data_IF_634474439877
#
_entry.id   IF_634474439877
#
_cell.length_a   1.000
_cell.length_b   1.000
_cell.length_c   1.000
_cell.angle_alpha   90.00
_cell.angle_beta   90.00
_cell.angle_gamma   90.00
#
_symmetry.space_group_name_H-M   'P 1'
#
loop_
_entity.id
_entity.type
_entity.pdbx_description
1 polymer ?
#
# COMPACT_ATOMS: atom_id res chain seq x y z
N UNK A 1 -2.24 -25.31 17.20
CA UNK A 1 -1.84 -24.14 16.32
C UNK A 1 0.07 -23.70 16.24
N UNK A 2 0.59 -23.83 15.29
CA UNK A 2 1.71 -23.38 15.35
C UNK A 2 2.57 -22.21 16.09
N UNK A 3 2.97 -21.84 17.05
CA UNK A 3 3.14 -20.93 17.77
C UNK A 3 4.13 -19.71 17.03
N UNK A 4 4.63 -20.23 15.28
CA UNK A 4 4.94 -19.30 14.79
C UNK A 4 5.02 -17.48 14.67
N UNK A 5 5.84 -16.66 15.32
CA UNK A 5 5.77 -15.10 15.31
C UNK A 5 6.13 -15.19 14.08
N UNK A 6 6.09 -14.09 13.34
CA UNK A 6 6.25 -13.47 12.03
C UNK A 6 7.00 -12.27 12.41
N UNK A 7 8.17 -11.67 11.76
CA UNK A 7 9.15 -10.20 11.56
C UNK A 7 8.99 -9.65 10.13
N UNK A 8 8.88 -8.70 10.48
CA UNK A 8 9.95 -7.54 9.35
C UNK A 8 11.42 -7.53 9.12
N UNK A 9 12.00 -8.19 8.40
CA UNK A 9 13.27 -7.89 8.10
C UNK A 9 13.46 -6.59 6.97
N UNK A 10 13.25 -6.75 6.05
CA UNK A 10 13.25 -5.92 4.90
C UNK A 10 11.98 -5.30 4.64
N UNK A 11 12.67 -4.00 4.09
CA UNK A 11 11.51 -3.00 3.31
C UNK A 11 12.09 -2.52 2.05
N UNK A 12 11.19 -2.13 1.02
CA UNK A 12 11.70 -1.63 -0.19
C UNK A 12 10.19 -1.05 -0.77
N UNK A 13 10.24 0.13 -1.59
CA UNK A 13 9.16 1.00 -1.85
C UNK A 13 10.10 1.96 -2.65
N UNK A 14 8.30 2.15 -4.07
CA UNK A 14 9.02 3.15 -4.71
C UNK A 14 7.51 3.93 -5.11
N UNK A 15 7.93 5.41 -4.67
CA UNK A 15 6.35 6.36 -4.52
C UNK A 15 6.88 7.48 -5.30
N UNK A 16 5.82 8.49 -5.47
CA UNK A 16 5.89 9.65 -5.45
C UNK A 16 6.85 10.77 -4.68
N UNK A 17 7.42 10.33 -3.59
CA UNK A 17 8.50 11.17 -2.73
C UNK A 17 9.93 10.29 -3.06
N UNK A 18 9.61 9.28 -4.10
CA UNK A 18 11.07 8.65 -3.97
C UNK A 18 11.44 7.45 -4.28
N UNK A 19 12.38 6.87 -4.94
CA UNK A 19 12.73 5.50 -5.32
C UNK A 19 13.40 4.92 -4.24
N UNK A 20 13.24 5.02 -3.10
CA UNK A 20 13.99 3.82 -1.93
C UNK A 20 13.33 4.10 -0.88
N UNK A 21 13.94 3.34 0.01
CA UNK A 21 13.61 4.21 1.43
C UNK A 21 13.57 5.21 2.39
N UNK A 22 14.91 5.49 1.74
CA UNK A 22 15.19 6.82 2.54
C UNK A 22 15.04 7.81 1.96
N UNK A 23 14.56 8.37 0.73
CA UNK A 23 14.37 9.65 -0.09
C UNK A 23 12.88 9.62 0.55
N UNK A 24 11.76 8.63 0.58
CA UNK A 24 10.35 8.15 0.50
C UNK A 24 10.19 8.63 2.22
N UNK A 25 11.13 8.29 3.22
CA UNK A 25 10.93 8.19 4.62
C UNK A 25 11.32 10.06 4.45
N UNK A 26 12.43 10.47 4.36
CA UNK A 26 12.56 11.87 4.32
C UNK A 26 11.92 12.64 3.66
N UNK A 27 10.94 12.67 2.30
CA UNK A 27 9.50 13.16 2.03
C UNK A 27 8.40 12.89 3.68
N UNK A 28 8.29 12.02 3.75
CA UNK A 28 7.10 11.48 4.53
C UNK A 28 6.96 12.38 5.75
N UNK A 29 8.61 12.20 6.53
CA UNK A 29 8.43 12.88 7.73
C UNK A 29 8.66 14.71 7.68
N UNK A 30 9.27 15.17 6.65
CA UNK A 30 9.36 16.43 6.39
C UNK A 30 7.85 16.84 5.86
N UNK A 31 6.52 16.53 6.10
CA UNK A 31 5.46 16.55 5.29
C UNK A 31 5.55 17.12 3.95
N UNK A 32 6.40 16.52 2.85
CA UNK A 32 6.26 16.94 1.28
C UNK A 32 5.49 15.97 0.35
N UNK A 33 4.53 16.82 -0.34
CA UNK A 33 3.93 16.61 -1.63
C UNK A 33 4.15 16.08 -2.57
N UNK A 34 4.12 14.59 -2.98
CA UNK A 34 4.95 14.14 -4.42
C UNK A 34 3.53 14.25 -5.30
N UNK A 35 2.39 15.32 -5.26
CA UNK A 35 1.53 15.21 -6.03
C UNK A 35 1.54 16.33 -6.67
N UNK A 36 1.33 16.29 -8.28
CA UNK A 36 1.44 17.45 -9.32
C UNK A 36 0.66 16.94 -10.65
N UNK A 37 0.92 17.95 -11.25
CA UNK A 37 0.20 17.71 -12.90
C UNK A 37 0.83 16.29 -13.18
N UNK A 38 -0.32 15.46 -13.95
CA UNK A 38 -0.33 14.06 -15.10
C UNK A 38 0.65 15.07 -15.89
N UNK A 39 1.83 14.06 -16.07
CA UNK A 39 2.86 14.15 -17.07
C UNK A 39 2.73 12.83 -17.99
N UNK A 40 2.51 11.99 -17.66
CA UNK A 40 2.61 10.58 -18.58
C UNK A 40 1.72 10.48 -19.88
N UNK A 41 0.38 11.82 -19.84
CA UNK A 41 -0.75 11.79 -21.25
C UNK A 41 -1.25 13.42 -20.79
N UNK A 42 -1.44 13.68 -22.04
CA UNK A 42 -2.23 14.82 -21.67
C UNK A 42 -3.59 14.64 -21.12
N UNK A 43 -4.00 15.31 -19.94
CA UNK A 43 -4.65 15.15 -19.58
C UNK A 43 -5.56 16.54 -19.38
N UNK A 44 -5.80 17.69 -20.64
CA UNK A 44 -6.12 19.07 -20.46
C UNK A 44 -7.75 18.37 -20.99
N UNK A 45 -8.05 17.51 -21.31
CA UNK A 45 -9.96 17.62 -21.19
C UNK A 45 -10.38 16.86 -19.98
N UNK A 46 -9.82 15.98 -19.40
CA UNK A 46 -9.99 15.53 -17.68
C UNK A 46 -10.65 16.53 -16.39
N UNK A 47 -11.68 16.05 -16.02
CA UNK A 47 -12.06 17.35 -14.45
C UNK A 47 -11.03 17.12 -13.76
N UNK A 48 -9.93 15.66 -13.43
CA UNK A 48 -9.10 16.03 -12.43
C UNK A 48 -7.49 15.45 -13.27
N UNK A 49 -6.50 16.16 -13.29
CA UNK A 49 -5.45 16.68 -14.06
C UNK A 49 -3.84 16.48 -13.49
N UNK A 50 -3.89 16.14 -11.61
CA UNK A 50 -3.06 15.64 -11.20
C UNK A 50 -3.20 14.30 -10.41
N UNK A 51 -1.91 13.95 -9.81
CA UNK A 51 -1.42 12.50 -9.47
C UNK A 51 0.03 12.34 -8.70
N UNK A 52 0.29 11.97 -8.08
CA UNK A 52 1.48 11.31 -7.52
C UNK A 52 1.94 10.46 -7.94
N UNK A 53 2.41 11.10 -9.25
CA UNK A 53 3.58 9.97 -10.04
C UNK A 53 4.72 9.64 -9.61
N UNK A 54 5.01 8.60 -10.05
CA UNK A 54 6.52 8.15 -9.94
C UNK A 54 7.63 8.66 -10.54
N UNK A 55 8.47 9.33 -10.25
CA UNK A 55 9.61 10.14 -11.04
C UNK A 55 11.29 9.45 -11.49
N UNK A 56 11.79 9.96 -11.93
CA UNK A 56 12.82 9.68 -12.11
C UNK A 56 13.61 8.20 -12.05
N UNK A 57 12.49 7.34 -12.21
CA UNK A 57 12.34 5.64 -12.11
C UNK A 57 13.01 5.22 -13.40
N UNK A 58 14.03 4.31 -13.37
CA UNK A 58 14.67 3.48 -14.89
C UNK A 58 14.45 2.04 -14.53
N UNK A 59 13.51 1.50 -15.21
CA UNK A 59 13.59 0.06 -15.06
C UNK A 59 14.75 -0.75 -15.25
N UNK A 60 15.44 -0.12 -16.27
CA UNK A 60 17.36 -0.78 -16.80
C UNK A 60 18.09 -1.12 -15.39
N UNK A 61 17.22 -0.08 -14.15
CA UNK A 61 18.42 -0.24 -13.05
C UNK A 61 18.05 -1.21 -12.03
N UNK A 62 17.32 -2.23 -12.62
CA UNK A 62 16.18 -3.18 -11.81
C UNK A 62 16.72 -4.46 -12.68
N UNK A 63 15.72 -4.26 -13.94
CA UNK A 63 15.90 -5.85 -14.71
C UNK A 63 16.55 -5.40 -16.17
N UNK A 64 16.82 -6.03 -17.08
CA UNK A 64 17.50 -6.06 -18.29
C UNK A 64 16.89 -5.57 -19.46
N UNK A 65 17.28 -4.43 -19.72
CA UNK A 65 16.30 -3.08 -20.65
C UNK A 65 15.27 -4.38 -21.80
N UNK A 66 15.98 -5.78 -21.73
CA UNK A 66 15.32 -6.45 -23.08
C UNK A 66 14.06 -7.01 -22.33
N UNK A 67 14.12 -7.30 -21.14
CA UNK A 67 13.03 -7.88 -20.25
C UNK A 67 12.06 -6.91 -19.68
N UNK A 68 12.19 -5.86 -19.37
CA UNK A 68 12.02 -4.59 -18.77
C UNK A 68 10.44 -4.29 -19.80
N UNK A 69 10.67 -4.13 -21.41
CA UNK A 69 10.04 -3.95 -22.47
C UNK A 69 9.11 -5.22 -22.71
N UNK A 70 8.96 -6.02 -21.84
CA UNK A 70 7.90 -7.09 -22.13
C UNK A 70 7.18 -7.05 -20.39
N UNK A 71 7.35 -6.03 -19.72
CA UNK A 71 6.04 -5.83 -18.46
C UNK A 71 5.85 -4.16 -18.75
N UNK A 72 4.58 -4.20 -17.54
CA UNK A 72 4.04 -3.37 -17.30
C UNK A 72 4.27 -2.45 -16.55
N UNK A 73 4.35 -1.25 -16.42
CA UNK A 73 4.87 -0.43 -15.20
C UNK A 73 4.37 -0.74 -13.78
N UNK A 74 3.63 -1.91 -13.51
CA UNK A 74 3.54 -1.98 -12.33
C UNK A 74 4.40 -3.43 -11.95
N UNK A 75 5.12 -3.77 -12.68
CA UNK A 75 5.58 -4.90 -12.63
C UNK A 75 6.42 -4.17 -12.03
N UNK A 76 7.39 -3.38 -12.90
CA UNK A 76 8.48 -2.88 -12.98
C UNK A 76 8.65 -2.15 -11.24
N UNK A 77 7.74 -1.20 -10.67
CA UNK A 77 8.06 -0.38 -9.38
C UNK A 77 7.93 -1.78 -8.41
N UNK A 78 6.82 -3.05 -8.78
CA UNK A 78 6.83 -3.80 -7.74
C UNK A 78 8.65 -4.52 -7.51
N UNK A 79 8.84 -4.98 -8.51
CA UNK A 79 10.44 -6.23 -8.98
C UNK A 79 11.43 -4.91 -8.00
N UNK A 80 11.47 -3.80 -8.63
CA UNK A 80 12.24 -2.83 -7.91
C UNK A 80 11.88 -2.79 -6.35
N UNK A 81 10.84 -2.58 -6.02
CA UNK A 81 10.35 -3.02 -4.27
C UNK A 81 11.04 -4.24 -3.75
N UNK A 82 10.37 -4.95 -4.80
CA UNK A 82 11.03 -6.49 -4.09
C UNK A 82 12.38 -6.66 -3.69
N UNK A 83 13.12 -6.44 -4.78
CA UNK A 83 15.02 -6.75 -4.96
C UNK A 83 15.45 -5.22 -3.79
N UNK A 84 14.77 -3.90 -3.31
CA UNK A 84 15.31 -3.42 -2.53
C UNK A 84 15.00 -3.75 -1.05
N UNK A 85 13.86 -4.62 -0.89
CA UNK A 85 13.30 -5.24 0.33
C UNK A 85 14.21 -6.64 0.79
N UNK A 86 14.52 -7.53 -0.29
CA UNK A 86 15.33 -8.49 -0.37
C UNK A 86 16.88 -8.05 0.25
N UNK A 87 17.17 -6.82 -0.39
CA UNK A 87 18.51 -6.52 0.00
C UNK A 87 18.78 -5.82 0.76
N UNK A 88 17.55 -4.93 1.59
CA UNK A 88 17.47 -4.37 2.94
C UNK A 88 17.73 -5.10 4.35
N UNK A 89 17.24 -6.65 3.83
CA UNK A 89 16.89 -7.53 4.43
C UNK A 89 17.89 -8.51 4.92
N UNK A 90 19.44 -8.30 3.62
CA UNK A 90 20.41 -8.81 3.89
C UNK A 90 19.85 -10.66 3.71
N UNK A 91 18.89 -10.41 3.12
CA UNK A 91 18.45 -11.92 2.82
C UNK A 91 19.28 -12.75 1.22
N UNK A 92 20.06 -13.86 1.43
CA UNK A 92 20.98 -14.65 1.07
C UNK A 92 19.55 -15.91 0.08
N UNK A 93 19.70 -15.58 -1.53
CA UNK A 93 18.76 -17.61 -1.62
C UNK A 93 19.40 -18.20 -2.07
N UNK A 94 19.45 -18.90 -1.75
CA UNK A 94 20.56 -19.91 -2.12
C UNK A 94 19.42 -21.95 -2.69
N UNK A 95 20.10 -22.66 -2.69
CA UNK A 95 19.86 -24.18 -2.78
C UNK A 95 18.77 -24.75 -1.91
N UNK A 96 19.91 -24.09 -0.64
CA UNK A 96 19.01 -24.85 0.59
C UNK A 96 17.66 -24.05 1.42
N UNK A 97 17.33 -22.81 0.61
CA UNK A 97 16.05 -22.26 1.66
C UNK A 97 15.10 -21.71 0.44
N UNK A 98 15.70 -21.66 -1.21
CA UNK A 98 14.58 -21.41 -1.91
C UNK A 98 13.06 -21.88 -1.97
N UNK A 99 12.97 -22.89 -1.90
CA UNK A 99 11.72 -23.70 -1.63
C UNK A 99 11.09 -23.56 -0.07
N UNK A 100 11.46 -22.38 0.64
CA UNK A 100 10.97 -22.10 1.56
C UNK A 100 10.59 -20.56 1.56
N UNK A 101 11.40 -19.96 0.37
CA UNK A 101 10.88 -18.61 0.49
C UNK A 101 10.06 -18.59 -0.90
N UNK A 102 8.60 -17.76 -0.38
CA UNK A 102 7.87 -17.28 -1.37
C UNK A 102 7.49 -16.27 -1.58
N UNK A 103 6.70 -15.79 -2.33
CA UNK A 103 6.01 -14.44 -2.78
C UNK A 103 4.50 -14.09 -2.93
N UNK A 104 3.96 -12.78 -2.50
CA UNK A 104 2.15 -12.49 -2.52
C UNK A 104 2.65 -10.99 -2.88
N UNK A 105 2.33 -10.86 -4.01
CA UNK A 105 2.54 -9.51 -4.19
C UNK A 105 1.50 -9.09 -5.19
N UNK A 106 0.34 -8.41 -4.83
CA UNK A 106 -0.69 -7.82 -5.64
C UNK A 106 -0.37 -6.61 -6.26
N UNK A 107 -2.17 -6.23 -6.72
CA UNK A 107 -2.18 -5.09 -7.91
C UNK A 107 -3.63 -4.84 -7.92
N UNK A 108 -4.56 -3.89 -7.62
CA UNK A 108 -5.83 -3.77 -7.76
C UNK A 108 -6.19 -3.83 -9.35
N UNK A 109 -5.65 -2.96 -9.85
CA UNK A 109 -6.00 -3.11 -11.12
C UNK A 109 -4.78 -3.65 -12.66
N UNK A 110 -3.76 -3.86 -12.17
CA UNK A 110 -2.56 -4.30 -13.28
C UNK A 110 -1.85 -4.13 -13.84
N UNK A 111 -1.88 -4.57 -15.49
CA UNK A 111 -1.25 -4.10 -16.56
C UNK A 111 -2.67 -2.99 -17.40
N UNK A 112 -2.70 -1.95 -16.83
CA UNK A 112 -4.09 -1.49 -17.34
C UNK A 112 -3.27 -0.21 -18.90
N UNK A 113 -2.05 -0.16 -18.68
CA UNK A 113 -1.23 0.63 -19.19
C UNK A 113 -1.48 -0.10 -20.61
N UNK A 114 -0.83 -1.21 -20.50
CA UNK A 114 -0.33 -2.52 -21.56
C UNK A 114 -1.98 -3.21 -22.00
N UNK A 115 -2.65 -2.63 -21.39
CA UNK A 115 -4.25 -2.95 -21.74
C UNK A 115 -4.72 -1.94 -22.87
N UNK A 116 -4.68 -0.57 -22.78
CA UNK A 116 -4.70 0.66 -23.39
C UNK A 116 -3.90 0.68 -24.81
N UNK A 117 -2.84 0.55 -24.35
CA UNK A 117 -1.96 0.64 -25.63
C UNK A 117 -2.28 -0.68 -26.80
N UNK A 118 -2.07 -2.14 -26.37
CA UNK A 118 -2.46 -3.19 -26.91
C UNK A 118 -3.86 -2.87 -28.10
N UNK A 119 -4.89 -2.50 -27.12
CA UNK A 119 -6.35 -2.15 -27.33
C UNK A 119 -6.22 -0.94 -28.75
N UNK A 120 -5.21 0.03 -28.45
CA UNK A 120 -5.31 0.98 -29.42
C UNK A 120 -4.82 0.20 -30.67
N UNK A 121 -3.54 -0.73 -30.53
CA UNK A 121 -2.69 -0.88 -31.71
C UNK A 121 -3.62 -2.43 -32.59
N UNK A 122 -4.83 -2.61 -31.65
CA UNK A 122 -5.78 -3.76 -32.27
C UNK A 122 -6.64 -2.79 -33.17
N UNK A 123 -7.03 -1.77 -32.51
CA UNK A 123 -8.14 -0.74 -33.13
C UNK A 123 -7.60 -0.20 -34.63
N UNK A 124 -6.66 0.17 -34.81
CA UNK A 124 -5.36 0.72 -35.64
C UNK A 124 -5.42 -0.17 -36.57
N UNK A 125 -4.60 -1.50 -36.39
CA UNK A 125 -4.37 -2.72 -37.49
C UNK A 125 -4.62 -4.32 -37.33
N UNK A 126 -5.20 -4.64 -36.54
CA UNK A 126 -5.90 -5.72 -36.70
C UNK A 126 -5.39 -6.58 -35.37
N UNK A 127 -5.72 -8.30 -35.26
CA UNK A 127 -5.46 -8.85 -34.62
C UNK A 127 -3.53 -9.20 -34.67
N UNK A 128 -2.86 -8.70 -35.78
CA UNK A 128 -1.52 -8.72 -36.20
C UNK A 128 -0.71 -7.72 -35.56
N UNK A 129 -1.03 -6.73 -34.89
CA UNK A 129 -0.31 -5.95 -34.35
C UNK A 129 -0.55 -5.74 -32.28
N UNK A 130 -1.33 -6.85 -32.09
CA UNK A 130 -1.37 -7.35 -30.34
C UNK A 130 0.28 -8.23 -30.39
N UNK A 131 1.14 -7.56 -29.35
CA UNK A 131 2.13 -7.81 -28.56
C UNK A 131 1.87 -9.17 -28.30
N UNK A 132 2.90 -10.40 -28.76
CA UNK A 132 3.26 -11.90 -28.28
C UNK A 132 3.29 -11.66 -26.43
N UNK A 133 3.58 -10.57 -25.98
CA UNK A 133 3.89 -10.26 -24.49
C UNK A 133 2.71 -9.47 -23.77
N UNK A 134 1.78 -9.16 -24.90
CA UNK A 134 0.48 -8.52 -24.25
C UNK A 134 0.35 -9.34 -22.16
N UNK A 135 -0.45 -10.55 -22.74
CA UNK A 135 -0.96 -11.51 -21.60
C UNK A 135 0.24 -11.58 -20.68
N UNK A 136 1.36 -11.60 -20.71
CA UNK A 136 2.99 -11.80 -19.53
C UNK A 136 2.57 -10.16 -19.12
N UNK A 137 2.63 -9.31 -19.45
CA UNK A 137 2.77 -8.55 -19.26
C UNK A 137 1.68 -8.14 -18.42
N UNK A 138 0.96 -7.94 -18.71
CA UNK A 138 -0.58 -7.30 -18.05
C UNK A 138 -1.13 -8.51 -16.65
N UNK A 139 -1.26 -9.74 -16.86
CA UNK A 139 -1.65 -10.17 -15.88
C UNK A 139 -1.07 -9.85 -14.50
N UNK A 140 -2.18 -9.56 -12.98
CA UNK A 140 -1.36 -9.43 -12.19
C UNK A 140 -0.06 -10.33 -11.41
N UNK A 141 -0.32 -11.84 -11.67
CA UNK A 141 0.26 -12.85 -10.93
C UNK A 141 1.85 -13.09 -11.47
N UNK A 142 1.99 -12.04 -12.85
CA UNK A 142 3.37 -12.08 -13.45
C UNK A 142 4.15 -10.86 -12.92
N UNK A 143 3.65 -10.25 -11.95
CA UNK A 143 4.74 -9.61 -10.86
C UNK A 143 5.49 -10.51 -9.96
N UNK A 144 4.58 -11.35 -8.92
CA UNK A 144 5.02 -12.05 -8.17
C UNK A 144 5.98 -13.63 -9.17
N UNK A 145 5.68 -13.90 -10.02
CA UNK A 145 6.43 -14.43 -11.33
C UNK A 145 7.76 -13.89 -11.55
N UNK A 146 7.83 -12.73 -11.85
CA UNK A 146 9.28 -11.92 -12.62
C UNK A 146 10.10 -12.12 -11.17
N UNK A 147 9.58 -11.50 -10.16
CA UNK A 147 10.30 -11.64 -8.75
C UNK A 147 10.89 -13.27 -8.60
N UNK A 148 10.46 -14.21 -8.79
CA UNK A 148 10.45 -15.41 -8.12
C UNK A 148 12.18 -15.84 -9.50
N UNK A 149 11.69 -15.44 -11.27
CA UNK A 149 12.54 -15.37 -12.11
C UNK A 149 13.81 -15.16 -11.97
N UNK A 150 13.91 -13.88 -11.11
CA UNK A 150 15.19 -12.92 -10.63
C UNK A 150 15.90 -13.64 -9.43
N UNK A 151 14.67 -14.02 -8.57
CA UNK A 151 15.64 -14.09 -7.49
C UNK A 151 15.72 -15.95 -6.92
N UNK A 152 15.04 -16.49 -7.68
CA UNK A 152 15.40 -18.02 -7.66
C UNK A 152 14.51 -18.64 -6.57
N UNK A 153 14.07 -17.76 -6.40
CA UNK A 153 12.36 -18.70 -5.08
C UNK A 153 11.68 -19.26 -5.81
N UNK A 154 11.48 -20.27 -4.88
CA UNK A 154 10.44 -21.43 -5.07
C UNK A 154 9.71 -21.67 -4.73
N UNK A 155 9.61 -20.98 -3.55
CA UNK A 155 8.25 -21.37 -2.65
C UNK A 155 7.03 -20.99 -3.27
N UNK A 156 5.88 -20.78 -2.01
CA UNK A 156 4.71 -20.04 -2.89
C UNK A 156 4.28 -18.71 -3.10
N UNK A 157 3.70 -19.09 -4.48
CA UNK A 157 4.17 -17.72 -5.76
C UNK A 157 2.53 -17.20 -6.30
N UNK A 158 1.92 -16.20 -6.06
CA UNK A 158 0.54 -15.83 -6.27
C UNK A 158 0.36 -14.71 -5.87
N UNK A 159 -0.90 -13.72 -6.32
CA UNK A 159 -1.06 -12.63 -5.97
C UNK A 159 -2.56 -12.36 -5.29
N UNK A 160 -3.09 -11.58 -4.44
CA UNK A 160 -4.33 -11.38 -4.16
C UNK A 160 -4.86 -10.03 -4.90
N UNK A 161 -5.90 -10.11 -4.95
CA UNK A 161 -6.93 -8.28 -5.80
C UNK A 161 -8.14 -8.54 -4.77
N UNK A 162 -7.94 -7.06 -4.52
CA UNK A 162 -9.03 -7.09 -3.32
C UNK A 162 -9.02 -5.47 -3.85
N UNK A 163 -8.93 -4.47 -4.54
CA UNK A 163 -8.97 -2.98 -4.86
C UNK A 163 -7.81 -2.47 -3.66
N UNK A 164 -8.05 -1.46 -2.63
CA UNK A 164 -7.46 -0.65 -1.91
C UNK A 164 -6.98 -0.86 -1.19
N UNK A 165 -7.36 -2.77 -0.26
CA UNK A 165 -6.92 -3.20 0.69
C UNK A 165 -6.08 -4.36 0.32
N UNK A 166 -5.39 -4.09 -1.15
CA UNK A 166 -4.52 -5.38 -2.09
C UNK A 166 -3.37 -5.99 -1.21
N UNK A 167 -2.84 -4.93 -0.92
CA UNK A 167 -1.08 -5.05 -0.15
C UNK A 167 -1.46 -5.46 1.59
N UNK A 168 -2.53 -4.87 2.37
CA UNK A 168 -3.05 -5.57 3.38
C UNK A 168 -3.27 -6.86 3.24
N UNK A 169 -4.30 -7.45 2.38
CA UNK A 169 -4.41 -9.10 2.13
C UNK A 169 -3.35 -9.67 2.01
N UNK A 170 -2.59 -8.87 1.02
CA UNK A 170 -1.33 -9.94 0.73
C UNK A 170 -0.39 -10.28 1.98
N UNK A 171 -0.17 -9.18 2.63
CA UNK A 171 0.86 -9.25 4.03
C UNK A 171 0.38 -10.04 4.83
N UNK A 172 -1.31 -10.05 5.03
CA UNK A 172 -1.62 -11.13 5.78
C UNK A 172 -2.08 -11.78 5.83
N UNK A 173 -2.44 -12.22 4.81
CA UNK A 173 -2.14 -14.06 4.23
C UNK A 173 -0.47 -14.63 3.92
N UNK A 174 0.20 -13.70 3.26
CA UNK A 174 1.75 -14.33 3.64
C UNK A 174 2.11 -14.51 4.83
N UNK A 175 1.48 -13.45 5.95
CA UNK A 175 1.72 -13.60 7.72
C UNK A 175 1.19 -15.40 7.95
N UNK A 176 0.19 -15.71 7.55
CA UNK A 176 -0.51 -16.74 7.63
C UNK A 176 -0.03 -17.79 7.24
N UNK A 177 0.86 -17.64 6.02
CA UNK A 177 1.72 -18.74 5.12
C UNK A 177 2.55 -18.98 6.02
N UNK A 178 3.28 -18.18 6.99
CA UNK A 178 4.65 -18.09 7.74
C UNK A 178 4.19 -19.07 9.24
N UNK A 179 3.34 -18.65 9.41
CA UNK A 179 2.32 -19.02 10.86
C UNK A 179 2.36 -20.59 10.30
N UNK A 180 1.31 -20.89 9.46
CA UNK A 180 0.93 -22.40 9.18
C UNK A 180 1.98 -23.31 8.47
N UNK A 181 3.75 -22.96 8.36
CA UNK A 181 4.43 -23.24 8.11
C UNK A 181 4.36 -23.64 6.54
N UNK A 182 4.27 -23.13 5.92
CA UNK A 182 4.11 -23.38 3.90
C UNK A 182 5.63 -22.23 3.75
N UNK A 183 5.63 -21.34 4.68
CA UNK A 183 7.18 -20.54 4.24
C UNK A 183 7.80 -20.52 5.44
N UNK A 184 9.02 -20.13 5.39
CA UNK A 184 10.23 -19.71 5.94
C UNK A 184 10.41 -18.27 6.10
N UNK A 185 10.35 -17.91 4.70
CA UNK A 185 10.10 -16.39 4.34
C UNK A 185 8.84 -16.44 3.14
N UNK A 186 8.48 -14.74 3.90
CA UNK A 186 7.52 -14.42 2.34
C UNK A 186 7.84 -12.88 1.70
N UNK A 187 7.89 -12.12 0.62
CA UNK A 187 8.44 -11.27 -0.02
C UNK A 187 6.81 -11.14 -0.07
N UNK A 188 5.86 -9.92 0.23
CA UNK A 188 4.37 -9.55 0.27
C UNK A 188 4.25 -8.05 0.36
N UNK A 189 3.46 -7.58 0.13
CA UNK A 189 2.83 -6.20 -0.56
C UNK A 189 2.08 -6.24 -1.87
N UNK A 190 2.15 -4.73 -2.51
CA UNK A 190 1.63 -4.42 -3.82
C UNK A 190 1.94 -3.74 -4.58
N UNK A 191 1.83 -3.67 -6.05
CA UNK A 191 2.48 -2.51 -6.90
C UNK A 191 1.86 -1.85 -7.24
N UNK A 192 1.41 -0.57 -8.14
CA UNK A 192 0.54 -0.18 -8.69
C UNK A 192 0.60 0.90 -9.84
N UNK A 193 0.46 0.55 -10.68
CA UNK A 193 0.31 2.28 -11.99
C UNK A 193 -1.40 2.41 -12.26
N UNK A 194 -1.59 3.31 -11.26
CA UNK A 194 -3.36 3.61 -11.69
C UNK A 194 -3.60 4.64 -12.21
N UNK A 195 -2.16 5.74 -12.54
CA UNK A 195 -2.14 7.14 -13.28
C UNK A 195 -2.60 6.78 -14.95
N UNK A 196 -3.09 5.87 -15.22
CA UNK A 196 -3.46 5.87 -16.62
C UNK A 196 -4.77 6.66 -16.90
N UNK A 197 -5.05 6.89 -18.74
CA UNK A 197 -6.45 7.49 -19.35
C UNK A 197 -7.41 6.89 -18.80
N UNK A 198 -7.43 6.23 -18.90
CA UNK A 198 -9.38 5.02 -18.41
C UNK A 198 -9.35 4.88 -17.27
N UNK A 199 -7.74 4.69 -16.11
CA UNK A 199 -8.74 4.88 -15.00
C UNK A 199 -8.61 5.87 -14.44
N UNK A 200 -8.04 7.38 -14.54
CA UNK A 200 -8.40 8.68 -14.31
C UNK A 200 -9.97 9.14 -14.40
N UNK A 201 -10.13 8.23 -16.36
CA UNK A 201 -11.37 8.75 -16.86
C UNK A 201 -12.83 8.09 -15.82
N UNK A 202 -12.16 6.79 -15.56
CA UNK A 202 -13.06 6.33 -14.69
C UNK A 202 -13.18 6.50 -13.43
N UNK A 203 -12.38 7.18 -12.71
CA UNK A 203 -12.63 7.48 -11.41
C UNK A 203 -13.25 8.96 -11.69
N UNK A 204 -12.56 9.44 -12.59
CA UNK A 204 -13.43 11.21 -12.56
C UNK A 204 -15.29 10.78 -13.15
N UNK A 205 -15.28 9.91 -13.78
CA UNK A 205 -16.67 9.83 -13.90
C UNK A 205 -17.85 9.05 -12.95
N UNK A 206 -16.93 8.88 -11.77
CA UNK A 206 -17.47 8.88 -10.36
C UNK A 206 -17.89 9.49 -9.47
N UNK A 207 -16.85 11.08 -10.14
CA UNK A 207 -16.74 11.94 -9.27
C UNK A 207 -15.93 11.95 -7.48
N UNK A 208 -15.00 10.71 -7.73
CA UNK A 208 -14.38 10.17 -6.62
C UNK A 208 -13.27 10.90 -6.05
N UNK A 209 -12.19 11.80 -7.21
CA UNK A 209 -11.42 12.39 -7.33
C UNK A 209 -11.42 13.70 -7.52
N UNK A 210 -10.46 14.52 -6.35
CA UNK A 210 -9.92 16.35 -6.29
C UNK A 210 -9.86 16.36 -7.53
N UNK A 211 -10.59 17.75 -7.25
CA UNK A 211 -10.49 18.29 -8.79
C UNK A 211 -9.60 19.85 -8.47
N UNK A 212 -9.05 19.86 -7.10
CA UNK A 212 -8.12 20.70 -7.10
C UNK A 212 -6.89 21.03 -8.20
N UNK A 213 -6.74 21.10 -9.33
CA UNK A 213 -5.92 20.98 -9.97
C UNK A 213 -4.36 22.36 -10.60
N UNK A 214 -5.78 23.46 -9.42
CA UNK A 214 -4.42 24.62 -9.57
C UNK A 214 -4.03 24.68 -8.50
N UNK A 215 -3.68 23.98 -7.20
CA UNK A 215 -3.09 23.48 -6.59
C UNK A 215 -2.53 21.96 -6.21
N UNK A 216 -1.64 21.34 -6.87
CA UNK A 216 -1.84 19.82 -6.66
C UNK A 216 -1.32 19.49 -5.31
N UNK A 217 -0.28 19.93 -4.54
CA UNK A 217 0.10 19.52 -3.55
C UNK A 217 -0.90 20.06 -2.11
N UNK A 218 -1.88 20.72 -2.55
CA UNK A 218 -3.09 20.85 -1.36
C UNK A 218 -4.24 20.44 -1.47
N UNK A 219 -4.09 19.19 -2.60
CA UNK A 219 -5.54 18.87 -3.09
C UNK A 219 -6.06 17.36 -2.15
N UNK A 220 -5.00 16.71 -2.01
CA UNK A 220 -4.89 15.49 -1.16
C UNK A 220 -4.82 16.25 0.43
N UNK A 221 -6.29 15.50 1.20
CA UNK A 221 -6.71 16.64 2.79
C UNK A 221 -7.53 15.78 3.27
N UNK A 222 -7.34 14.58 3.70
CA UNK A 222 -7.78 13.43 4.75
C UNK A 222 -8.66 14.51 6.11
N UNK A 223 -9.65 13.86 6.09
CA UNK A 223 -10.16 15.03 7.67
C UNK A 223 -10.53 16.03 6.90
N UNK A 224 -10.20 16.90 5.94
CA UNK A 224 -10.04 18.56 6.31
C UNK A 224 -11.64 18.88 5.47
N UNK A 225 -12.28 19.98 6.20
CA UNK A 225 -13.51 20.42 5.50
C UNK A 225 -13.46 20.88 4.31
N UNK A 226 -12.55 21.29 3.82
CA UNK A 226 -11.90 21.13 2.33
C UNK A 226 -12.17 20.08 0.91
N UNK A 227 -12.48 18.81 2.03
CA UNK A 227 -11.83 17.02 0.64
C UNK A 227 -12.67 17.73 0.15
N UNK A 228 -12.42 17.25 -1.30
CA UNK A 228 -13.22 16.97 -2.58
C UNK A 228 -13.03 15.88 -2.96
N UNK A 229 -12.25 14.72 -2.82
CA UNK A 229 -11.99 13.52 -3.16
C UNK A 229 -10.61 12.98 -2.89
N UNK A 230 -10.13 11.97 -3.57
CA UNK A 230 -8.59 11.38 -3.47
C UNK A 230 -8.26 11.84 -4.98
N UNK A 231 -6.31 11.63 -4.71
CA UNK A 231 -5.83 11.76 -5.88
C UNK A 231 -4.89 10.21 -5.92
N UNK A 232 -5.16 10.37 -7.26
CA UNK A 232 -4.20 8.75 -7.52
C UNK A 232 -2.64 8.78 -7.24
N UNK A 233 -2.15 7.88 -7.11
CA UNK A 233 -0.48 7.85 -6.68
C UNK A 233 -0.45 6.75 -7.08
N UNK A 234 1.07 6.85 -7.78
CA UNK A 234 1.59 5.36 -8.55
C UNK A 234 3.01 4.70 -7.54
N UNK A 235 2.74 3.59 -7.12
CA UNK A 235 4.42 2.84 -6.88
C UNK A 235 4.40 1.58 -6.58
N UNK A 236 5.03 1.14 -5.47
CA UNK A 236 5.48 0.20 -4.37
C UNK A 236 5.51 -0.28 -3.47
N UNK A 237 5.14 -1.03 -2.47
CA UNK A 237 5.75 -1.12 -0.88
C UNK A 237 5.77 -2.46 -0.92
N UNK A 238 7.13 -3.47 -0.71
CA UNK A 238 7.15 -4.96 -0.24
C UNK A 238 8.10 -4.75 1.16
N UNK A 239 7.51 -5.90 1.59
CA UNK A 239 8.07 -6.21 3.15
C UNK A 239 8.66 -7.24 2.77
N UNK A 240 9.92 -7.82 3.35
CA UNK A 240 10.52 -9.07 3.91
C UNK A 240 9.80 -9.48 5.05
N UNK A 241 9.27 -10.88 5.32
CA UNK A 241 8.52 -11.37 6.46
C UNK A 241 9.09 -12.07 6.78
N UNK A 242 9.78 -12.78 7.58
CA UNK A 242 10.06 -13.99 8.31
C UNK A 242 9.67 -14.40 9.18
N UNK A 243 9.85 -16.25 9.58
CA UNK A 243 9.65 -16.24 10.95
C UNK A 243 10.76 -15.55 11.73
N UNK A 244 10.42 -15.57 13.05
CA UNK A 244 11.65 -14.89 13.97
C UNK A 244 12.31 -15.93 14.45
N UNK A 245 12.27 -17.15 14.83
CA UNK A 245 13.40 -18.28 14.98
C UNK A 245 14.38 -18.22 13.67
N UNK A 246 13.76 -18.64 12.67
CA UNK A 246 14.56 -18.19 11.27
C UNK A 246 15.36 -16.95 10.93
N UNK A 247 14.58 -15.73 11.07
CA UNK A 247 15.27 -14.57 11.60
C UNK A 247 16.75 -14.26 12.27
N UNK A 248 16.21 -14.73 13.74
CA UNK A 248 17.08 -14.80 14.66
C UNK A 248 18.29 -15.20 14.18
N UNK A 249 18.38 -17.19 13.46
CA UNK A 249 19.43 -18.36 13.26
C UNK A 249 20.44 -17.46 11.95
N UNK A 250 19.59 -16.93 11.02
CA UNK A 250 20.84 -15.75 10.24
C UNK A 250 20.75 -14.82 10.73
N UNK A 251 20.92 -13.70 12.05
CA UNK A 251 21.50 -12.92 12.19
C UNK A 251 20.33 -11.83 11.65
N UNK A 252 19.20 -11.92 10.94
CA UNK A 252 18.25 -10.82 10.76
C UNK A 252 18.31 -9.44 11.52
N UNK A 253 18.65 -8.57 11.03
CA UNK A 253 17.95 -7.25 11.49
C UNK A 253 16.28 -7.13 11.32
N UNK A 254 15.73 -7.43 12.86
CA UNK A 254 14.15 -7.06 13.18
C UNK A 254 13.73 -5.19 12.88
N UNK A 255 13.08 -5.15 11.65
CA UNK A 255 12.24 -3.66 12.24
C UNK A 255 11.47 -4.00 13.54
N UNK A 256 10.62 -4.88 13.36
CA UNK A 256 9.00 -5.38 13.98
C UNK A 256 8.51 -6.44 14.06
N UNK A 257 7.80 -7.04 15.11
CA UNK A 257 6.52 -8.34 14.51
C UNK A 257 5.42 -7.76 14.05
N UNK A 258 5.02 -8.42 12.74
CA UNK A 258 3.82 -7.97 12.05
C UNK A 258 2.85 -8.99 13.14
N UNK A 259 2.49 -8.71 14.24
CA UNK A 259 1.38 -9.59 15.48
C UNK A 259 -0.14 -9.91 14.74
N UNK A 260 -0.57 -9.18 14.25
CA UNK A 260 -1.80 -9.63 13.87
C UNK A 260 -2.42 -9.08 12.62
N UNK A 261 -3.35 -9.79 11.85
CA UNK A 261 -3.93 -9.29 10.73
C UNK A 261 -5.89 -9.71 10.88
N UNK A 262 -6.55 -9.00 10.42
CA UNK A 262 -7.72 -8.86 10.56
C UNK A 262 -8.21 -8.33 9.22
N UNK A 263 -9.78 -9.36 8.14
CA UNK A 263 -9.73 -9.40 6.91
C UNK A 263 -11.62 -9.43 7.40
N UNK A 264 -12.41 -8.31 6.47
CA UNK A 264 -13.98 -8.41 7.10
C UNK A 264 -14.39 -7.72 5.48
N UNK A 265 -15.82 -8.06 5.67
CA UNK A 265 -16.36 -7.31 4.16
C UNK A 265 -17.55 -6.68 4.74
N UNK A 266 -17.71 -5.58 4.05
CA UNK A 266 -19.06 -4.33 4.79
C UNK A 266 -20.21 -4.93 4.38
N UNK A 267 -20.70 -5.59 2.82
CA UNK A 267 -21.70 -6.47 2.38
C UNK A 267 -23.16 -5.43 2.13
N UNK A 268 -22.24 -3.97 2.08
CA UNK A 268 -22.87 -2.87 1.82
C UNK A 268 -23.03 -2.60 0.59
N UNK A 269 -22.54 -1.74 -0.27
CA UNK A 269 -22.81 -1.38 -1.54
C UNK A 269 -21.36 -1.52 -2.26
N UNK A 270 -21.06 -1.67 -3.42
CA UNK A 270 -20.07 -1.69 -4.29
C UNK A 270 -18.88 -0.83 -4.21
N UNK A 271 -19.21 0.01 -3.91
CA UNK A 271 -18.16 1.89 -3.78
C UNK A 271 -18.47 2.25 -2.73
N UNK A 272 -19.39 2.69 -1.81
CA UNK A 272 -19.98 3.54 -1.05
C UNK A 272 -19.22 2.73 0.64
N UNK A 273 -18.65 3.24 1.66
CA UNK A 273 -18.26 2.74 2.75
C UNK A 273 -19.64 2.61 3.39
N UNK A 274 -19.56 1.45 4.38
CA UNK A 274 -20.77 1.28 5.64
C UNK A 274 -20.94 2.77 6.38
N UNK A 275 -22.34 3.42 6.31
CA UNK A 275 -22.27 4.78 7.05
C UNK A 275 -22.12 4.65 8.87
N UNK A 276 -22.07 3.62 8.94
CA UNK A 276 -21.26 4.19 10.67
C UNK A 276 -19.91 3.03 10.68
N UNK A 277 -19.29 2.86 9.50
CA UNK A 277 -17.88 2.36 9.80
C UNK A 277 -18.14 0.94 10.37
N UNK A 278 -19.30 -0.06 9.88
CA UNK A 278 -19.01 -1.38 10.65
C UNK A 278 -17.77 -1.98 10.30
N UNK A 279 -18.06 -2.42 9.32
CA UNK A 279 -17.07 -3.55 8.05
C UNK A 279 -16.08 -3.19 8.72
N UNK A 280 -15.15 -1.65 8.44
CA UNK A 280 -14.07 -1.57 9.35
C UNK A 280 -13.50 -1.68 10.34
N UNK A 281 -14.70 -1.43 11.18
CA UNK A 281 -14.03 -1.93 13.17
C UNK A 281 -14.26 -2.93 13.42
N UNK A 282 -15.21 -4.10 12.64
CA UNK A 282 -14.65 -5.21 12.30
C UNK A 282 -13.42 -5.68 12.48
N UNK A 283 -13.07 -5.38 11.28
CA UNK A 283 -11.38 -5.89 10.87
C UNK A 283 -10.28 -5.29 11.44
N UNK A 284 -10.95 -4.22 12.29
CA UNK A 284 -9.64 -3.21 13.69
C UNK A 284 -9.45 -4.58 14.94
N UNK A 285 -11.08 -4.85 15.29
CA UNK A 285 -11.13 -5.33 16.33
C UNK A 285 -10.14 -7.24 16.15
N UNK A 286 -10.71 -7.08 14.79
CA UNK A 286 -10.26 -9.03 14.37
C UNK A 286 -8.97 -8.67 14.20
N UNK A 287 -8.00 -7.87 14.10
CA UNK A 287 -6.78 -7.78 13.90
C UNK A 287 -5.97 -7.23 15.63
N UNK A 288 -6.67 -6.57 16.02
CA UNK A 288 -6.53 -6.61 17.49
C UNK A 288 -6.23 -8.14 18.47
N UNK A 289 -7.08 -9.12 18.34
CA UNK A 289 -8.15 -9.95 18.48
C UNK A 289 -6.32 -11.42 18.21
N UNK A 290 -6.46 -10.78 16.91
CA UNK A 290 -5.21 -11.88 16.63
C UNK A 290 -3.98 -11.36 17.07
N UNK A 291 -3.40 -10.03 17.28
CA UNK A 291 -2.63 -9.84 17.57
C UNK A 291 -2.24 -9.85 19.52
N UNK A 292 -3.75 -10.39 20.17
CA UNK A 292 -3.97 -10.47 21.44
C UNK A 292 -3.48 -9.17 22.02
N UNK A 293 -3.72 -7.67 21.45
CA UNK A 293 -3.51 -6.79 21.98
C UNK A 293 -4.61 -6.17 22.43
N UNK A 294 -5.21 -5.21 23.41
CA UNK A 294 -6.37 -4.27 23.54
C UNK A 294 -6.09 -3.10 22.97
N UNK A 295 -7.30 -2.51 22.75
CA UNK A 295 -7.04 -1.10 22.43
C UNK A 295 -6.51 -0.18 22.82
N UNK A 296 -6.47 -0.12 24.42
CA UNK A 296 -5.09 1.09 24.59
C UNK A 296 -3.76 0.87 23.89
N UNK A 297 -3.33 -0.60 23.60
CA UNK A 297 -1.79 -0.74 23.44
C UNK A 297 -1.65 -0.11 22.05
N UNK A 298 -2.88 0.31 21.51
CA UNK A 298 -2.68 0.78 20.17
C UNK A 298 -2.19 2.65 19.97
N UNK A 299 -0.78 2.57 20.07
CA UNK A 299 -0.59 4.11 19.70
C UNK A 299 -0.55 4.94 18.81
N UNK A 300 -0.24 4.19 17.34
CA UNK A 300 -0.38 4.99 16.26
C UNK A 300 -1.54 4.15 15.16
N UNK A 301 -1.96 4.91 14.48
CA UNK A 301 -2.70 4.17 13.12
C UNK A 301 -2.53 4.77 12.44
N UNK A 302 -1.87 4.34 11.22
CA UNK A 302 -2.24 4.80 9.49
C UNK A 302 -3.31 4.34 8.78
N UNK A 303 -3.80 5.53 8.82
CA UNK A 303 -5.80 5.41 7.67
C UNK A 303 -5.59 5.07 6.55
N UNK A 304 -6.89 4.72 6.43
CA UNK A 304 -7.05 4.56 5.19
C UNK A 304 -7.01 6.02 4.04
N UNK A 305 -7.56 7.06 5.12
CA UNK A 305 -7.86 8.71 4.81
C UNK A 305 -7.69 8.81 3.07
N UNK A 306 -8.46 8.61 2.70
CA UNK A 306 -8.55 8.99 1.31
C UNK A 306 -8.72 9.74 0.60
N UNK A 307 -8.86 11.00 1.62
CA UNK A 307 -9.50 12.69 1.27
C UNK A 307 -10.76 12.65 0.69
N UNK A 308 -11.65 11.78 1.20
CA UNK A 308 -12.80 11.56 0.68
C UNK A 308 -14.15 12.01 1.61
N UNK A 309 -15.16 13.22 1.19
CA UNK A 309 -16.15 13.35 2.41
C UNK A 309 -16.75 12.42 3.35
N UNK A 310 -17.09 11.10 2.64
CA UNK A 310 -18.12 9.80 3.32
C UNK A 310 -16.81 8.97 3.58
N UNK A 311 -15.71 8.81 3.17
CA UNK A 311 -14.80 7.74 3.49
C UNK A 311 -14.08 8.40 4.46
N UNK A 312 -13.70 9.12 4.84
CA UNK A 312 -12.96 9.87 6.65
C UNK A 312 -13.66 9.59 7.42
N UNK A 313 -14.81 10.01 7.26
CA UNK A 313 -15.91 10.13 8.81
C UNK A 313 -16.24 8.82 8.54
N UNK A 314 -16.60 7.63 7.61
CA UNK A 314 -16.99 6.33 8.31
C UNK A 314 -15.89 5.70 8.67
N UNK A 315 -14.35 6.10 8.43
CA UNK A 315 -12.90 5.32 9.32
C UNK A 315 -13.27 6.38 10.58
N UNK A 316 -13.36 7.64 10.51
CA UNK A 316 -13.28 8.56 11.85
C UNK A 316 -14.39 7.48 13.04
N UNK A 317 -15.82 7.11 12.37
CA UNK A 317 -16.41 6.63 13.38
C UNK A 317 -16.17 4.97 13.43
N UNK A 318 -15.47 3.81 12.69
CA UNK A 318 -14.93 3.12 12.76
C UNK A 318 -13.96 2.68 13.48
N UNK A 319 -13.15 3.89 13.79
CA UNK A 319 -11.73 4.04 14.84
C UNK A 319 -12.71 4.29 16.36
N UNK A 320 -13.86 4.71 16.05
CA UNK A 320 -13.87 5.75 17.58
C UNK A 320 -14.98 4.29 18.08
N UNK A 321 -15.27 3.41 17.62
CA UNK A 321 -15.94 2.08 17.76
C UNK A 321 -14.99 0.83 17.48
N UNK A 322 -13.85 0.62 16.93
CA UNK A 322 -13.09 0.19 17.24
C UNK A 322 -12.20 -0.01 18.65
N UNK A 323 -11.62 1.31 19.09
CA UNK A 323 -11.28 1.99 20.19
C UNK A 323 -11.53 2.46 21.46
N UNK A 324 -13.05 2.60 21.42
CA UNK A 324 -13.87 3.15 22.13
C UNK A 324 -12.95 4.29 22.59
N UNK A 325 -12.89 4.88 24.04
CA UNK A 325 -12.58 6.13 24.59
C UNK A 325 -11.26 6.05 24.32
N UNK A 326 -10.02 4.92 23.64
CA UNK A 326 -8.89 5.35 23.25
C UNK A 326 -8.98 6.04 22.19
N UNK A 327 -9.77 6.00 21.14
CA UNK A 327 -9.19 6.61 20.02
C UNK A 327 -8.91 8.37 20.04
N UNK A 328 -9.40 8.51 20.88
CA UNK A 328 -9.30 9.99 21.52
C UNK A 328 -7.33 10.05 21.85
N UNK A 329 -6.99 9.04 22.16
CA UNK A 329 -5.60 9.22 22.58
C UNK A 329 -4.35 8.27 21.67
N UNK A 330 -5.21 7.50 20.66
CA UNK A 330 -4.20 7.37 19.79
C UNK A 330 -3.92 8.33 18.63
N UNK A 331 -2.29 8.27 18.38
CA UNK A 331 -2.18 9.52 16.64
C UNK A 331 -2.62 8.76 15.73
N UNK A 332 -3.84 9.27 15.12
CA UNK A 332 -3.82 8.55 13.51
C UNK A 332 -3.62 9.74 12.22
N UNK A 333 -2.68 8.92 11.43
CA UNK A 333 -2.61 9.97 10.63
C UNK A 333 -2.86 9.42 9.03
N UNK A 334 -3.09 9.57 7.95
CA UNK A 334 -3.13 9.46 6.55
C UNK A 334 -2.65 10.33 5.74
N UNK A 335 -0.67 9.57 5.27
CA UNK A 335 0.33 9.29 4.21
C UNK A 335 -0.03 9.46 2.83
N UNK A 336 -1.61 9.57 2.65
CA UNK A 336 -2.00 9.78 1.11
C UNK A 336 -2.39 11.36 1.33
N UNK A 337 -1.91 12.27 1.96
CA UNK A 337 -1.56 13.73 1.85
C UNK A 337 -1.05 14.60 1.35
N UNK A 338 -0.01 12.67 1.62
CA UNK A 338 1.97 13.13 0.81
C UNK A 338 1.37 12.36 -0.30
N UNK A 339 1.22 11.19 -0.74
CA UNK A 339 1.70 10.22 -1.86
C UNK A 339 0.35 10.14 -2.62
N UNK A 340 -0.40 10.80 -2.46
CA UNK A 340 -1.66 10.06 -2.86
C UNK A 340 -2.31 8.68 -2.95
N UNK A 341 -3.24 8.27 -3.62
CA UNK A 341 -3.68 7.01 -3.26
C UNK A 341 -2.92 6.11 -4.30
N UNK A 342 -1.89 5.25 -3.35
CA UNK A 342 -1.62 3.70 -4.41
C UNK A 342 -2.61 2.78 -4.50
N UNK A 343 -3.61 3.01 -4.98
CA UNK A 343 -4.42 1.78 -4.71
C UNK A 343 -4.38 0.34 -4.56
N UNK A 344 -3.92 -0.44 -5.30
CA UNK A 344 -3.41 -1.95 -4.79
C UNK A 344 -2.34 -2.20 -3.54
N UNK A 345 -1.40 -0.37 -4.21
CA UNK A 345 -0.06 -1.16 -3.87
C UNK A 345 0.32 0.04 -1.61
N UNK A 346 -1.09 0.54 -1.75
CA UNK A 346 -1.82 1.61 -0.58
C UNK A 346 -0.98 1.05 0.23
N UNK A 347 -1.56 -0.15 1.16
CA UNK A 347 -1.10 -0.90 1.72
C UNK A 347 -0.04 -1.32 2.36
N UNK A 348 0.72 -1.40 1.13
CA UNK A 348 2.04 -1.78 1.13
C UNK A 348 3.27 -0.63 1.40
N UNK A 349 2.83 0.60 1.06
CA UNK A 349 3.76 1.87 1.27
C UNK A 349 3.66 1.80 2.84
N UNK A 350 1.93 2.15 3.14
CA UNK A 350 1.79 2.61 4.52
C UNK A 350 1.48 1.31 5.71
N UNK A 351 2.00 0.35 5.39
CA UNK A 351 2.81 -1.17 6.45
C UNK A 351 4.11 -0.37 6.74
N UNK A 352 4.70 0.27 5.02
CA UNK A 352 6.20 0.44 5.53
C UNK A 352 6.54 1.64 6.23
N UNK A 353 5.17 2.85 6.13
CA UNK A 353 5.50 4.19 6.70
C UNK A 353 5.00 3.66 8.10
N UNK A 354 4.11 2.71 8.72
CA UNK A 354 4.14 1.78 10.13
C UNK A 354 5.16 1.14 10.80
N UNK A 355 6.18 0.56 10.09
CA UNK A 355 6.88 -0.11 10.64
C UNK A 355 8.14 0.93 11.29
N UNK A 356 8.27 1.51 10.14
CA UNK A 356 9.26 3.21 10.32
C UNK A 356 9.00 3.83 11.45
N UNK A 357 7.53 4.02 11.07
CA UNK A 357 7.16 4.51 12.69
C UNK A 357 7.35 4.31 14.11
N UNK A 358 7.30 3.03 14.30
CA UNK A 358 7.59 1.86 15.27
C UNK A 358 8.77 2.08 15.23
N UNK A 359 9.84 2.39 14.24
CA UNK A 359 11.54 1.83 14.33
C UNK A 359 12.12 3.22 14.66
N UNK A 360 11.67 4.43 14.36
CA UNK A 360 12.11 5.41 14.33
C UNK A 360 11.51 6.53 15.42
N UNK A 361 10.63 6.08 16.18
CA UNK A 361 10.21 6.77 17.02
C UNK A 361 9.19 8.12 16.41
N UNK A 362 9.18 8.30 15.13
CA UNK A 362 8.45 9.79 14.17
C UNK A 362 6.90 9.55 13.78
N UNK A 363 5.95 9.67 13.83
CA UNK A 363 4.73 9.58 13.69
C UNK A 363 4.72 10.48 12.57
N UNK A 364 4.40 9.75 11.11
CA UNK A 364 3.94 11.01 10.28
C UNK A 364 2.89 11.42 9.92
N UNK A 365 2.72 12.60 9.61
CA UNK A 365 1.87 13.93 9.93
C UNK A 365 0.62 13.61 8.61
N UNK A 366 -0.70 13.87 8.86
CA UNK A 366 -2.00 14.69 7.58
C UNK A 366 -0.90 15.49 7.47
N UNK A 367 -0.82 16.06 5.92
CA UNK A 367 -0.67 17.33 5.59
C UNK A 367 -2.19 17.90 5.30
N UNK A 368 -2.01 19.32 4.97
CA UNK A 368 -3.10 19.89 4.73
C UNK A 368 -4.62 19.93 5.38
N UNK A 369 -4.26 19.45 6.62
CA UNK A 369 -5.66 19.56 7.63
C UNK A 369 -5.58 20.71 8.02
N UNK A 370 -6.07 21.90 7.96
CA UNK A 370 -5.90 22.87 8.66
C UNK A 370 -7.45 23.42 9.20
N UNK A 371 -8.54 22.48 8.36
CA UNK A 371 -9.73 22.91 9.72
C UNK A 371 -10.26 21.46 9.38
N UNK A 372 -10.52 20.64 10.47
CA UNK A 372 -11.29 19.37 10.44
C UNK A 372 -12.87 19.27 10.16
N UNK A 373 -13.17 18.34 9.53
CA UNK A 373 -14.41 18.42 8.66
C UNK A 373 -15.63 18.03 10.08
N UNK A 374 -16.95 18.33 9.84
CA UNK A 374 -17.88 17.61 10.83
C UNK A 374 -17.50 16.54 11.30
N UNK A 375 -17.47 15.91 12.70
CA UNK A 375 -17.34 14.60 12.87
C UNK A 375 -16.14 14.19 12.88
N UNK A 376 -15.02 14.47 12.46
CA UNK A 376 -13.83 14.21 12.33
C UNK A 376 -12.65 14.93 13.63
N UNK A 377 -12.66 14.32 14.69
CA UNK A 377 -12.13 15.48 16.32
C UNK A 377 -11.57 14.32 16.70
N UNK A 378 -10.87 13.41 15.86
CA UNK A 378 -9.49 12.66 16.89
C UNK A 378 -8.27 13.31 16.26
N UNK A 379 -7.25 12.46 17.07
CA UNK A 379 -5.69 13.21 16.68
C UNK A 379 -5.57 13.25 15.65
N UNK A 380 -5.29 13.74 14.75
CA UNK A 380 -4.82 13.32 13.19
C UNK A 380 -3.28 13.52 12.85
N UNK A 381 -2.57 13.85 13.54
CA UNK A 381 -1.62 14.16 13.60
C UNK A 381 -1.03 15.52 12.04
N UNK A 382 -1.89 17.21 12.12
CA UNK A 382 -2.24 17.75 11.79
C UNK A 382 -0.69 18.29 10.96
N UNK A 383 -0.59 18.61 10.11
CA UNK A 383 1.04 19.06 9.34
C UNK A 383 2.01 18.50 9.54
N UNK A 384 2.53 18.23 10.56
CA UNK A 384 3.76 18.28 11.08
C UNK A 384 3.92 17.15 11.97
N UNK A 385 4.89 16.16 11.82
CA UNK A 385 5.64 14.76 11.94
C UNK A 385 5.74 14.66 13.77
N UNK A 386 5.13 14.06 14.51
CA UNK A 386 5.77 14.19 15.73
C UNK A 386 6.22 12.92 16.40
N UNK A 387 7.54 13.31 17.44
CA UNK A 387 8.68 12.48 17.90
C UNK A 387 7.16 12.02 19.18
N UNK A 388 7.14 10.65 19.19
CA UNK A 388 5.85 9.97 19.97
C UNK A 388 6.69 8.26 19.79
N UNK A 389 7.48 8.02 20.95
CA UNK A 389 7.90 6.11 20.80
C UNK A 389 6.53 5.33 21.77
N UNK A 390 5.61 4.56 20.49
CA UNK A 390 4.90 3.85 20.23
C UNK A 390 5.56 2.25 20.26
N UNK A 391 4.58 1.50 20.77
CA UNK A 391 4.80 0.16 21.01
C UNK A 391 3.96 -0.71 19.47
N UNK A 392 2.56 -0.37 19.75
CA UNK A 392 2.07 -1.01 18.26
C UNK A 392 1.24 0.50 17.51
N UNK A 393 1.62 -0.09 16.48
CA UNK A 393 1.26 0.42 15.24
C UNK A 393 0.11 -0.35 14.42
N UNK A 394 -0.95 0.33 13.84
CA UNK A 394 -1.93 -0.16 13.19
C UNK A 394 -1.55 0.14 11.79
N UNK A 395 -2.02 -0.49 10.84
CA UNK A 395 -2.43 -0.34 9.32
C UNK A 395 -4.07 -0.26 8.65
N UNK A 396 -4.70 0.57 7.99
CA UNK A 396 -5.83 0.28 7.45
C UNK A 396 -6.05 0.10 6.00
N UNK A 397 -6.38 -0.81 5.62
CA UNK A 397 -6.82 -0.40 4.37
C UNK A 397 -7.99 -1.16 3.30
N UNK A 398 -9.19 -0.39 2.97
CA UNK A 398 -10.16 -0.58 2.66
C UNK A 398 -10.43 -0.34 1.26
N UNK A 399 -11.13 -1.23 0.68
CA UNK A 399 -11.51 -1.53 -0.77
C UNK A 399 -12.82 -1.17 -1.24
N UNK A 400 -12.78 -0.81 -2.59
CA UNK A 400 -14.37 -1.07 -3.29
C UNK A 400 -14.33 -2.57 -3.25
N UNK A 401 -15.90 -2.86 -3.37
CA UNK A 401 -16.27 -4.13 -2.94
C UNK A 401 -16.62 -4.27 -0.84
N UNK A 402 -16.51 -3.43 -0.59
CA UNK A 402 -16.55 -3.46 0.79
C UNK A 402 -15.74 -4.38 1.46
N UNK A 403 -14.43 -4.21 0.91
CA UNK A 403 -13.38 -4.91 1.45
C UNK A 403 -12.38 -4.81 2.34
N UNK A 404 -12.16 -5.16 3.68
CA UNK A 404 -11.18 -4.20 4.81
C UNK A 404 -10.42 -5.13 4.67
N UNK A 405 -8.93 -4.72 4.95
CA UNK A 405 -7.57 -5.33 5.32
C UNK A 405 -6.94 -4.03 6.97
N UNK A 406 -6.34 -4.68 7.71
CA UNK A 406 -6.05 -4.27 8.77
C UNK A 406 -4.72 -4.98 9.32
N UNK A 407 -3.71 -4.51 9.34
CA UNK A 407 -2.49 -4.99 10.29
C UNK A 407 -2.01 -4.31 11.32
N UNK A 408 -1.77 -4.95 12.20
CA UNK A 408 -1.06 -4.49 13.47
C UNK A 408 0.39 -4.90 13.66
N UNK A 409 1.29 -3.82 13.52
CA UNK A 409 1.94 -4.12 14.18
C UNK A 409 2.87 -3.79 15.28
N UNK A 410 4.21 -4.39 16.10
CA UNK A 410 4.20 -4.13 17.35
C UNK A 410 6.40 -4.65 17.37
N UNK A 411 6.47 -3.40 18.01
CA UNK A 411 7.65 -3.04 18.79
C UNK A 411 8.33 -4.62 19.26
N UNK A 412 9.53 -4.96 19.40
CA UNK A 412 9.82 -6.48 19.82
C UNK A 412 10.97 -5.56 21.07
#
# INVERSE_FOLDING_TARGET
MSNRRVVVTGLGIVSPLGNDLASTWDGIVNGRSGIGPISHFDAGAFATRIAGEVRDFNPADWVPAKDAKKMDSFIHYGVAASLMAIADAGLVIDDGNAERIGALIGSGIGGILGIEEQTEKYLQGGPRKISPFYVPSTIINMLPGQVSLLTGIKGPNFSAVSACATSNHSIGMAMRMIQYGDADVMIAGGAERGSSPTSVGGFCSMKAMSTRNDDPAAASRPWDRERDGFVLGDGAGILVLEELEYAKARGARIYCELAGFGATSDAYHMTAPSENGEGPARCMAMAMRDAKVEPEAIGYLNAHGTSTPLGDLAETLAIKRALGDHAYKTMVSSTKSMTGHLLGAAGGAEAIFSVMALHTGIIPPTINLDEPGEGCDLDYVPNVARQAQVDVAMSNGFGFGGTNGTLVFRRL
#
